data_IF_963229290176
#
_entry.id   IF_963229290176
#
_cell.length_a   1.000
_cell.length_b   1.000
_cell.length_c   1.000
_cell.angle_alpha   90.00
_cell.angle_beta   90.00
_cell.angle_gamma   90.00
#
_symmetry.space_group_name_H-M   'P 1'
#
loop_
_entity.id
_entity.type
_entity.pdbx_description
1 polymer ?
#
# COMPACT_ATOMS: atom_id res chain seq x y z
N UNK A 1 -19.46 27.74 -10.51
CA UNK A 1 -18.44 28.70 -10.60
C UNK A 1 -17.34 27.19 -10.92
N UNK A 2 -16.78 27.93 -11.82
CA UNK A 2 -15.37 26.81 -12.60
C UNK A 2 -14.03 26.80 -12.08
N UNK A 3 -13.61 26.06 -10.56
CA UNK A 3 -12.58 26.23 -10.71
C UNK A 3 -11.66 25.44 -11.50
N UNK A 4 -11.01 25.89 -12.32
CA UNK A 4 -9.62 25.44 -12.65
C UNK A 4 -8.29 25.51 -12.04
N UNK A 5 -8.17 24.02 -11.26
CA UNK A 5 -6.67 23.79 -10.99
C UNK A 5 -5.48 23.27 -11.64
N UNK A 6 -4.81 24.40 -12.29
CA UNK A 6 -4.05 24.34 -13.50
C UNK A 6 -2.47 23.76 -12.33
N UNK A 7 -2.32 22.51 -12.57
CA UNK A 7 -0.62 22.20 -11.87
C UNK A 7 -0.62 20.80 -11.60
N UNK A 8 -0.26 20.17 -13.18
CA UNK A 8 -0.40 18.26 -13.54
C UNK A 8 -1.92 18.44 -14.51
N UNK A 9 -1.33 17.63 -15.50
CA UNK A 9 -2.28 17.77 -16.57
C UNK A 9 -3.30 16.92 -16.19
N UNK A 10 -3.87 16.85 -15.26
CA UNK A 10 -5.65 16.38 -14.39
C UNK A 10 -6.49 17.79 -14.50
N UNK A 11 -7.20 17.77 -15.62
CA UNK A 11 -8.49 18.47 -15.74
C UNK A 11 -9.60 17.75 -15.10
N UNK A 12 -9.56 18.64 -13.68
CA UNK A 12 -10.41 18.17 -12.47
C UNK A 12 -11.87 19.07 -12.80
N UNK A 13 -13.00 18.79 -13.10
CA UNK A 13 -13.74 19.74 -13.22
C UNK A 13 -15.22 19.12 -12.20
N UNK A 14 -16.11 19.97 -10.97
CA UNK A 14 -16.50 19.84 -10.43
C UNK A 14 -18.39 20.65 -10.62
N UNK A 15 -19.07 19.52 -10.89
CA UNK A 15 -20.38 20.76 -11.13
C UNK A 15 -21.21 20.35 -9.70
N UNK A 16 -21.62 21.24 -9.86
CA UNK A 16 -22.57 21.51 -8.02
C UNK A 16 -23.67 22.00 -8.87
N UNK A 17 -24.62 21.37 -7.86
CA UNK A 17 -26.04 22.11 -8.24
C UNK A 17 -25.95 23.11 -7.59
N UNK A 18 -27.20 24.19 -8.05
CA UNK A 18 -27.39 25.48 -7.28
C UNK A 18 -28.62 25.09 -6.53
N UNK A 19 -29.70 24.17 -6.65
CA UNK A 19 -30.60 24.04 -5.95
C UNK A 19 -30.84 23.83 -4.76
N UNK A 20 -29.47 22.89 -3.96
CA UNK A 20 -29.39 22.65 -2.65
C UNK A 20 -28.70 23.47 -1.72
N UNK A 21 -29.26 23.96 -0.60
CA UNK A 21 -28.54 25.00 0.13
C UNK A 21 -27.40 24.50 0.52
N UNK A 22 -26.21 25.17 0.80
CA UNK A 22 -25.34 24.55 1.48
C UNK A 22 -24.60 23.41 0.66
N UNK A 23 -24.88 23.32 -0.55
CA UNK A 23 -24.06 22.13 -1.50
C UNK A 23 -22.21 22.78 -1.95
N UNK A 24 -22.19 24.13 -2.25
CA UNK A 24 -20.64 24.30 -2.16
C UNK A 24 -20.20 24.31 -0.90
N UNK A 25 -20.16 24.60 0.44
CA UNK A 25 -19.53 24.02 1.77
C UNK A 25 -19.31 22.67 1.94
N UNK A 26 -20.81 21.89 1.33
CA UNK A 26 -20.35 20.20 1.52
C UNK A 26 -19.05 19.78 0.61
N UNK A 27 -19.24 20.60 -0.38
CA UNK A 27 -18.21 20.26 -1.44
C UNK A 27 -16.87 20.29 -1.75
N UNK A 28 -16.81 21.71 -0.85
CA UNK A 28 -15.23 22.23 -0.17
C UNK A 28 -15.02 21.61 1.05
N UNK A 29 -15.98 20.77 2.15
CA UNK A 29 -15.48 20.87 3.47
C UNK A 29 -15.76 19.42 3.65
N UNK A 30 -16.20 18.20 3.00
CA UNK A 30 -16.58 17.03 3.25
C UNK A 30 -15.93 15.96 1.71
N UNK A 31 -15.62 14.74 1.99
CA UNK A 31 -15.22 14.17 1.60
C UNK A 31 -16.06 13.64 0.30
N UNK A 32 -17.21 13.60 0.92
CA UNK A 32 -18.90 12.96 -0.11
C UNK A 32 -18.93 13.98 -1.08
N UNK A 33 -18.79 15.26 -0.75
CA UNK A 33 -19.29 16.45 -1.45
C UNK A 33 -21.06 16.27 -1.51
N UNK A 34 -21.07 17.38 -2.84
CA UNK A 34 -22.65 17.44 -3.79
C UNK A 34 -22.42 17.22 -4.87
N UNK A 35 -21.38 17.24 -5.11
CA UNK A 35 -21.75 17.40 -6.76
C UNK A 35 -21.17 15.95 -8.00
N UNK A 36 -20.59 17.01 -8.63
CA UNK A 36 -20.22 15.53 -9.80
C UNK A 36 -18.77 15.99 -10.47
N UNK A 37 -17.87 14.85 -9.67
CA UNK A 37 -16.69 15.02 -9.91
C UNK A 37 -16.41 14.24 -11.13
N UNK A 38 -15.95 15.06 -12.05
CA UNK A 38 -15.37 14.90 -13.73
C UNK A 38 -13.82 15.13 -14.11
N UNK A 39 -13.23 13.83 -13.60
CA UNK A 39 -11.68 13.49 -13.89
C UNK A 39 -11.48 13.45 -15.42
N UNK A 40 -9.91 13.03 -15.63
CA UNK A 40 -9.59 12.78 -17.06
C UNK A 40 -9.12 11.60 -16.83
N UNK A 41 -8.34 11.20 -15.64
CA UNK A 41 -8.03 9.73 -15.49
C UNK A 41 -8.44 9.67 -13.95
N UNK A 42 -9.03 8.53 -14.13
CA UNK A 42 -9.54 7.65 -12.45
C UNK A 42 -9.15 6.96 -12.58
N UNK A 43 -7.69 6.41 -12.62
CA UNK A 43 -7.06 5.31 -12.21
C UNK A 43 -6.15 5.74 -10.96
N UNK A 44 -6.54 4.58 -10.33
CA UNK A 44 -5.20 4.70 -9.11
C UNK A 44 -3.66 4.98 -9.45
N UNK A 45 -2.97 5.67 -8.93
CA UNK A 45 -1.51 5.43 -9.74
C UNK A 45 -0.56 4.62 -8.12
N UNK A 46 0.68 3.62 -8.70
CA UNK A 46 1.01 3.10 -7.82
C UNK A 46 2.49 3.71 -8.63
N UNK A 47 3.13 4.62 -7.49
CA UNK A 47 4.30 5.12 -6.82
C UNK A 47 5.22 4.62 -6.07
N UNK A 48 6.28 4.95 -5.86
CA UNK A 48 7.23 4.79 -4.99
C UNK A 48 6.79 5.83 -4.05
N UNK A 49 6.99 5.57 -2.80
CA UNK A 49 6.50 6.56 -1.60
C UNK A 49 7.53 7.68 -1.29
N UNK A 50 6.58 9.30 -0.94
CA UNK A 50 7.54 9.64 -0.28
C UNK A 50 7.43 10.37 0.79
N UNK A 51 7.92 10.90 1.45
CA UNK A 51 7.92 11.83 3.02
C UNK A 51 6.67 12.22 3.14
N UNK A 52 6.03 12.95 2.20
CA UNK A 52 4.60 13.57 2.47
C UNK A 52 3.82 12.27 2.48
N UNK A 53 4.08 11.00 2.31
CA UNK A 53 3.15 10.08 1.86
C UNK A 53 3.06 9.09 3.25
N UNK A 54 3.72 9.54 4.25
CA UNK A 54 4.09 8.86 5.95
C UNK A 54 2.79 9.06 6.52
N UNK A 55 1.96 10.33 6.17
CA UNK A 55 0.78 10.56 7.22
C UNK A 55 -0.42 9.83 6.82
N UNK A 56 -0.40 9.64 5.34
CA UNK A 56 -1.42 8.47 4.73
C UNK A 56 -0.91 6.96 4.97
N UNK A 57 0.27 7.17 4.51
CA UNK A 57 0.44 5.42 5.07
C UNK A 57 0.40 5.44 6.30
N UNK A 58 0.50 6.00 7.31
CA UNK A 58 -0.27 5.73 9.43
C UNK A 58 -1.21 5.70 9.25
N UNK A 59 -1.78 6.20 8.74
CA UNK A 59 -3.66 6.18 8.89
C UNK A 59 -4.31 4.98 8.14
N UNK A 60 -3.56 4.33 7.11
CA UNK A 60 -3.71 3.13 6.69
C UNK A 60 -3.11 1.54 7.21
N UNK A 61 -2.33 1.90 7.47
CA UNK A 61 -1.71 0.84 8.91
C UNK A 61 -2.13 0.91 10.26
N UNK A 62 -1.67 2.06 11.06
CA UNK A 62 -2.67 2.01 12.27
C UNK A 62 -3.99 1.11 12.92
N UNK A 63 -4.61 0.82 12.32
CA UNK A 63 -5.84 0.07 12.29
C UNK A 63 -5.24 -1.67 12.37
N UNK A 64 -4.59 -1.94 11.47
CA UNK A 64 -3.71 -3.08 10.96
C UNK A 64 -2.79 -3.28 11.87
N UNK A 65 -2.25 -2.65 12.59
CA UNK A 65 -0.90 -2.75 13.69
C UNK A 65 -2.06 -2.94 15.20
N UNK A 66 -3.32 -2.04 15.21
CA UNK A 66 -3.66 -2.31 16.95
C UNK A 66 -4.27 -3.72 16.87
N UNK A 67 -5.06 -4.22 15.51
CA UNK A 67 -5.36 -5.73 15.50
C UNK A 67 -4.53 -6.99 15.34
N UNK A 68 -2.95 -6.06 15.14
CA UNK A 68 -2.05 -7.09 15.65
C UNK A 68 -1.72 -7.76 13.88
N UNK A 69 -2.67 -7.63 12.91
CA UNK A 69 -2.38 -8.18 11.48
C UNK A 69 -0.98 -7.68 11.04
N UNK A 70 -0.45 -6.69 11.39
CA UNK A 70 0.93 -5.52 11.10
C UNK A 70 1.97 -5.38 12.58
N UNK A 71 3.38 -5.28 12.47
CA UNK A 71 3.98 -4.51 13.05
C UNK A 71 3.76 -3.46 13.09
N UNK A 72 3.81 -2.82 14.67
CA UNK A 72 4.11 -1.45 14.99
C UNK A 72 5.26 -1.04 14.67
N UNK A 73 5.07 0.51 13.76
CA UNK A 73 5.96 1.51 13.06
C UNK A 73 6.03 2.63 13.99
N UNK A 74 7.28 3.12 14.48
CA UNK A 74 6.82 4.18 14.59
C UNK A 74 7.15 5.35 13.69
N UNK A 75 6.86 6.80 13.81
CA UNK A 75 6.88 7.49 12.33
C UNK A 75 7.87 7.80 12.00
N UNK A 76 9.24 7.92 12.85
CA UNK A 76 10.42 8.28 12.67
C UNK A 76 11.17 7.00 11.89
N UNK A 77 10.81 5.72 12.37
CA UNK A 77 10.85 4.69 11.28
C UNK A 77 10.78 4.41 10.05
N UNK A 78 9.49 5.15 9.95
CA UNK A 78 8.69 5.00 8.54
C UNK A 78 9.25 5.79 7.38
N UNK A 79 9.67 7.27 8.44
CA UNK A 79 10.67 7.94 7.52
C UNK A 79 11.88 7.74 7.15
N UNK A 80 12.26 7.10 7.90
CA UNK A 80 13.73 6.55 7.58
C UNK A 80 13.47 5.56 6.30
N UNK A 81 12.88 4.79 6.52
CA UNK A 81 12.71 3.97 5.52
C UNK A 81 11.67 3.82 4.11
N UNK A 82 11.53 5.45 4.20
CA UNK A 82 9.68 5.12 3.06
C UNK A 82 10.71 5.24 2.11
N UNK A 83 11.69 5.17 1.29
CA UNK A 83 12.38 4.82 -0.14
C UNK A 83 12.10 3.13 -0.28
N UNK A 84 11.46 2.85 0.59
CA UNK A 84 11.55 0.98 0.57
C UNK A 84 9.70 1.06 0.09
N UNK A 85 9.31 1.82 0.39
CA UNK A 85 7.08 1.58 0.34
C UNK A 85 6.91 2.05 -1.12
N UNK A 86 6.11 1.38 -1.54
CA UNK A 86 5.73 1.64 -2.51
C UNK A 86 4.37 1.97 -2.12
N UNK A 87 3.28 2.72 -2.70
CA UNK A 87 2.01 3.10 -2.32
C UNK A 87 0.92 3.30 -3.86
N UNK A 88 -0.48 2.77 -3.37
CA UNK A 88 -1.41 2.93 -4.40
C UNK A 88 -2.18 4.30 -4.07
N UNK A 89 -2.60 5.64 -4.99
CA UNK A 89 -2.95 6.99 -4.56
C UNK A 89 -3.97 7.05 -5.19
N UNK A 90 -5.12 6.71 -4.98
CA UNK A 90 -6.63 7.32 -4.97
C UNK A 90 -6.97 8.51 -6.35
N UNK A 91 -6.88 9.10 -7.14
CA UNK A 91 -7.27 10.55 -8.20
C UNK A 91 -7.71 11.35 -6.98
N UNK A 92 -8.39 10.96 -6.15
CA UNK A 92 -8.44 12.32 -4.64
C UNK A 92 -6.98 12.61 -4.01
N UNK A 93 -6.09 12.19 -4.30
CA UNK A 93 -4.76 12.04 -3.43
C UNK A 93 -4.90 11.19 -1.79
N UNK A 94 -5.84 10.38 -2.18
CA UNK A 94 -5.93 9.26 -0.44
C UNK A 94 -4.87 8.30 -1.15
N UNK A 95 -4.29 7.53 0.13
CA UNK A 95 -3.51 6.59 0.16
C UNK A 95 -4.37 5.42 0.62
N UNK A 96 -4.41 4.83 -0.55
CA UNK A 96 -5.53 3.84 -0.31
C UNK A 96 -5.04 2.14 -0.62
N UNK A 97 -3.10 1.95 -0.51
CA UNK A 97 -2.43 0.49 -0.70
C UNK A 97 -1.08 1.37 0.08
N UNK A 98 -0.45 0.24 0.36
CA UNK A 98 0.87 0.16 0.44
C UNK A 98 1.53 -1.17 0.91
N UNK A 99 2.85 -1.15 -0.08
CA UNK A 99 3.92 -2.55 0.75
C UNK A 99 5.10 -2.03 0.78
N UNK A 100 5.69 -3.01 0.96
CA UNK A 100 7.30 -2.54 1.59
C UNK A 100 8.20 -3.90 1.29
N UNK A 101 9.69 -3.58 0.45
CA UNK A 101 10.51 -4.10 0.46
C UNK A 101 11.80 -3.98 0.83
N UNK A 102 11.87 -4.98 1.93
CA UNK A 102 13.29 -5.22 2.13
C UNK A 102 14.06 -6.04 1.60
N UNK A 103 15.32 -5.95 1.22
CA UNK A 103 16.33 -6.35 0.56
C UNK A 103 16.86 -7.56 1.64
N UNK A 104 17.41 -8.63 1.49
CA UNK A 104 17.94 -9.84 2.63
C UNK A 104 19.45 -9.76 2.32
N UNK A 105 20.48 -9.88 3.03
CA UNK A 105 21.44 -9.77 3.08
C UNK A 105 23.14 -10.71 2.54
N UNK A 106 22.30 -11.41 1.54
CA UNK A 106 22.54 -12.23 0.54
C UNK A 106 21.88 -11.16 -1.37
N UNK A 107 21.09 -9.93 -1.07
CA UNK A 107 20.38 -9.56 -2.00
C UNK A 107 19.54 -10.71 -3.27
N UNK A 108 19.65 -11.61 -2.93
CA UNK A 108 18.93 -12.64 -3.70
C UNK A 108 17.51 -12.81 -3.21
N UNK A 109 17.19 -12.65 -2.06
CA UNK A 109 15.77 -12.28 -1.54
C UNK A 109 15.45 -11.22 -1.22
N UNK A 110 14.08 -11.43 -1.02
CA UNK A 110 13.70 -9.71 -0.60
C UNK A 110 12.24 -10.14 0.20
N UNK A 111 12.09 -9.30 1.77
CA UNK A 111 10.92 -9.39 2.62
C UNK A 111 10.02 -8.35 1.67
N UNK A 112 8.65 -9.32 1.53
CA UNK A 112 7.73 -8.24 0.85
C UNK A 112 6.73 -7.62 2.48
N UNK A 113 6.39 -6.81 3.13
CA UNK A 113 5.98 -6.59 4.53
C UNK A 113 5.50 -5.45 4.08
N UNK A 114 4.50 -4.96 5.19
CA UNK A 114 3.46 -4.05 5.39
C UNK A 114 2.12 -3.78 4.18
N UNK A 115 1.97 -4.99 3.88
CA UNK A 115 1.21 -5.16 2.27
C UNK A 115 -0.67 -4.24 3.10
N UNK A 116 -1.02 -3.56 2.74
CA UNK A 116 -1.94 -2.53 2.87
C UNK A 116 -3.12 -2.69 1.87
N UNK A 117 -4.34 -2.81 1.93
CA UNK A 117 -5.55 -2.01 1.43
C UNK A 117 -6.19 -1.30 2.20
N UNK A 118 -6.80 -0.30 1.98
CA UNK A 118 -8.03 0.73 2.73
C UNK A 118 -8.87 -0.22 2.38
N UNK A 119 -10.10 -0.47 3.47
CA UNK A 119 -11.36 -1.31 3.62
C UNK A 119 -12.51 -1.03 2.27
N UNK A 120 -12.18 0.04 1.80
CA UNK A 120 -13.44 0.49 1.24
C UNK A 120 -12.88 0.11 -0.55
N UNK A 121 -11.98 -0.19 -0.46
CA UNK A 121 -10.95 -0.39 -1.85
C UNK A 121 -10.76 -2.65 -1.95
N UNK A 122 -11.00 -2.62 -0.56
CA UNK A 122 -10.90 -4.58 -1.35
C UNK A 122 -11.90 -5.09 -2.12
N UNK A 123 -11.48 -6.16 -2.82
CA UNK A 123 -11.68 -6.87 -3.30
C UNK A 123 -11.50 -6.22 -5.26
N UNK A 124 -10.94 -4.74 -5.73
CA UNK A 124 -10.76 -4.52 -6.43
C UNK A 124 -9.62 -4.64 -7.15
N UNK A 125 -8.81 -5.51 -6.71
CA UNK A 125 -7.64 -6.43 -7.64
C UNK A 125 -6.39 -5.36 -6.91
N UNK A 126 -6.59 -4.33 -6.14
CA UNK A 126 -5.39 -3.47 -6.33
C UNK A 126 -4.15 -3.97 -5.70
N UNK A 127 -4.49 -4.75 -4.81
CA UNK A 127 -3.45 -5.66 -4.06
C UNK A 127 -2.73 -6.70 -4.84
N UNK A 128 -2.79 -6.92 -5.79
CA UNK A 128 -2.73 -8.19 -7.03
C UNK A 128 -1.34 -6.97 -7.87
N UNK A 129 -1.99 -5.97 -8.37
CA UNK A 129 -1.60 -4.55 -9.08
C UNK A 129 -0.20 -4.06 -8.33
N UNK A 130 -0.48 -4.18 -6.92
CA UNK A 130 1.08 -3.50 -6.01
C UNK A 130 2.03 -4.81 -6.11
N UNK A 131 1.51 -6.22 -5.81
CA UNK A 131 2.21 -7.05 -5.61
C UNK A 131 3.04 -7.06 -7.12
N UNK A 132 2.10 -7.00 -8.00
CA UNK A 132 2.98 -7.37 -9.74
C UNK A 132 3.95 -6.09 -9.76
N UNK A 133 3.25 -4.78 -9.16
CA UNK A 133 4.88 -3.46 -8.78
C UNK A 133 6.20 -4.41 -8.05
N UNK A 134 5.90 -4.94 -7.19
CA UNK A 134 6.78 -4.92 -6.10
C UNK A 134 7.69 -5.96 -6.71
N UNK A 135 6.87 -7.10 -7.15
CA UNK A 135 7.52 -8.20 -8.00
C UNK A 135 8.49 -7.59 -9.29
N UNK A 136 8.02 -6.49 -10.30
CA UNK A 136 8.48 -6.03 -11.30
C UNK A 136 9.97 -5.09 -10.49
N UNK A 137 10.04 -4.67 -9.21
CA UNK A 137 10.93 -3.51 -8.45
C UNK A 137 12.11 -4.48 -8.28
N UNK A 138 11.47 -5.79 -7.47
CA UNK A 138 12.63 -6.74 -6.95
C UNK A 138 13.35 -6.99 -8.28
N UNK A 139 12.73 -7.89 -9.07
CA UNK A 139 13.33 -8.47 -10.86
C UNK A 139 14.58 -7.26 -10.71
N UNK A 140 14.14 -5.78 -11.18
CA UNK A 140 14.81 -5.17 -11.84
C UNK A 140 16.28 -4.92 -10.62
N UNK A 141 16.24 -4.81 -9.65
CA UNK A 141 17.24 -4.72 -8.49
C UNK A 141 18.20 -6.06 -8.30
N UNK A 142 17.45 -7.20 -9.25
CA UNK A 142 18.10 -8.45 -8.92
C UNK A 142 18.07 -9.73 -7.61
N UNK A 143 16.52 -9.23 -7.15
CA UNK A 143 15.94 -10.29 -6.32
C UNK A 143 15.42 -11.31 -7.19
N UNK A 144 15.51 -12.50 -6.88
CA UNK A 144 14.87 -13.45 -7.48
C UNK A 144 13.89 -14.62 -6.31
N UNK A 145 14.18 -13.87 -5.24
CA UNK A 145 12.59 -14.80 -4.17
C UNK A 145 12.46 -13.50 -3.22
N UNK A 146 11.04 -14.10 -3.09
CA UNK A 146 10.34 -12.75 -2.11
C UNK A 146 9.78 -13.83 -1.32
N UNK A 147 10.42 -13.11 -0.03
CA UNK A 147 9.31 -13.63 1.52
C UNK A 147 8.14 -12.95 1.45
N UNK A 148 7.62 -13.28 2.24
CA UNK A 148 5.98 -12.68 3.15
C UNK A 148 5.53 -13.51 4.46
N UNK A 149 5.72 -12.33 5.50
CA UNK A 149 5.34 -13.05 6.66
C UNK A 149 3.91 -12.68 6.97
N UNK A 150 3.01 -13.84 7.18
CA UNK A 150 1.83 -13.19 7.49
C UNK A 150 1.03 -13.97 8.80
N UNK A 151 0.16 -13.19 9.68
CA UNK A 151 -0.94 -14.46 10.65
C UNK A 151 -2.23 -14.62 9.88
N UNK A 152 -3.04 -14.00 8.94
CA UNK A 152 -4.34 -13.95 8.51
C UNK A 152 -4.59 -14.18 7.34
N UNK A 153 -3.68 -13.08 6.08
CA UNK A 153 -3.91 -13.63 4.68
C UNK A 153 -2.98 -14.77 4.23
N UNK A 154 -2.77 -15.91 4.81
CA UNK A 154 -2.47 -16.88 3.94
C UNK A 154 -2.80 -17.67 2.73
N UNK A 155 -3.94 -17.39 2.20
CA UNK A 155 -4.48 -17.88 1.03
C UNK A 155 -4.19 -16.95 0.16
N UNK A 156 -4.04 -15.78 0.40
CA UNK A 156 -3.99 -14.26 -0.65
C UNK A 156 -2.82 -14.63 -1.10
N UNK A 157 -1.89 -15.29 -0.63
CA UNK A 157 -0.98 -15.38 -0.51
C UNK A 157 -0.74 -16.72 -1.57
N UNK A 158 -0.94 -17.72 -1.28
CA UNK A 158 -1.37 -18.82 -1.93
C UNK A 158 -1.55 -18.92 -3.62
N UNK A 159 -2.83 -18.21 -3.56
CA UNK A 159 -3.36 -17.77 -5.00
C UNK A 159 -2.41 -16.95 -5.67
N UNK A 160 -1.50 -16.10 -5.54
CA UNK A 160 -0.84 -15.41 -6.27
C UNK A 160 0.54 -16.59 -6.19
N UNK A 161 0.90 -17.32 -6.02
CA UNK A 161 1.77 -18.49 -6.55
C UNK A 161 2.87 -18.16 -5.20
N UNK A 162 2.67 -17.99 -3.86
CA UNK A 162 3.53 -17.88 -3.15
C UNK A 162 3.28 -19.66 -2.64
N UNK A 163 4.47 -20.26 -1.83
CA UNK A 163 4.38 -21.27 -0.79
C UNK A 163 4.95 -21.24 0.57
N UNK A 164 4.37 -21.71 1.41
CA UNK A 164 4.61 -22.42 2.36
C UNK A 164 5.56 -22.68 2.79
N UNK A 165 6.78 -22.21 3.65
CA UNK A 165 7.73 -22.52 4.05
C UNK A 165 8.45 -22.34 5.61
N UNK A 166 9.28 -23.11 5.84
CA UNK A 166 9.70 -23.21 7.16
C UNK A 166 10.75 -21.85 7.59
N UNK A 167 10.94 -21.65 9.26
CA UNK A 167 11.60 -20.90 9.29
C UNK A 167 12.91 -21.35 8.98
N UNK A 168 13.44 -22.76 9.40
CA UNK A 168 14.60 -23.09 9.08
C UNK A 168 14.78 -22.47 7.40
N UNK A 169 14.14 -22.63 6.42
CA UNK A 169 14.04 -21.93 5.27
C UNK A 169 14.54 -20.48 4.88
N UNK A 170 14.97 -19.77 5.78
CA UNK A 170 15.03 -18.45 5.77
C UNK A 170 16.43 -18.31 5.94
N UNK A 171 16.64 -16.63 5.89
CA UNK A 171 18.15 -16.50 5.61
C UNK A 171 18.50 -16.49 7.74
N UNK A 172 19.46 -16.84 7.68
CA UNK A 172 20.17 -16.93 9.30
C UNK A 172 19.48 -15.77 9.67
N UNK A 173 19.59 -14.45 9.17
CA UNK A 173 19.26 -13.06 9.79
C UNK A 173 18.05 -12.93 9.93
N UNK A 174 16.84 -13.62 8.80
CA UNK A 174 15.55 -13.37 9.61
C UNK A 174 15.05 -15.03 10.32
N UNK A 175 15.76 -15.30 10.56
CA UNK A 175 15.86 -16.92 11.26
C UNK A 175 15.74 -16.29 12.84
N UNK A 176 16.69 -15.41 13.20
CA UNK A 176 16.83 -15.19 14.40
C UNK A 176 15.97 -13.85 14.94
N UNK A 177 15.46 -12.93 13.67
CA UNK A 177 14.39 -12.20 14.26
C UNK A 177 12.96 -12.59 14.13
N UNK A 178 12.68 -13.84 13.73
CA UNK A 178 11.24 -14.29 13.91
C UNK A 178 10.79 -14.49 15.04
N UNK A 179 9.59 -13.71 14.73
CA UNK A 179 8.61 -13.24 16.41
C UNK A 179 8.01 -14.70 16.30
N UNK A 180 8.23 -16.15 17.03
CA UNK A 180 7.52 -16.94 17.37
C UNK A 180 6.33 -16.77 18.40
N UNK A 181 6.10 -15.56 19.57
CA UNK A 181 5.03 -15.53 19.58
C UNK A 181 3.83 -14.62 18.78
N UNK A 182 4.30 -14.00 17.84
CA UNK A 182 3.09 -13.72 16.66
C UNK A 182 2.53 -15.35 15.61
N UNK A 183 3.32 -15.92 15.41
CA UNK A 183 3.23 -16.92 14.73
C UNK A 183 2.38 -16.96 13.25
N UNK A 184 3.42 -16.38 13.05
CA UNK A 184 3.49 -15.96 11.56
C UNK A 184 3.66 -16.94 10.57
N UNK A 185 2.91 -17.28 9.72
CA UNK A 185 3.34 -17.81 8.52
C UNK A 185 4.21 -17.80 7.34
N UNK A 186 4.88 -18.35 6.91
CA UNK A 186 6.01 -17.99 6.03
C UNK A 186 5.98 -18.41 5.05
N UNK A 187 5.91 -17.25 3.68
CA UNK A 187 5.44 -17.92 2.20
C UNK A 187 6.96 -17.37 1.80
N UNK A 188 7.14 -18.15 0.23
CA UNK A 188 8.31 -17.74 -0.35
C UNK A 188 7.21 -17.69 -1.81
N UNK A 189 8.07 -16.73 -2.83
CA UNK A 189 7.59 -16.60 -3.97
C UNK A 189 8.78 -16.98 -4.86
N UNK A 190 9.63 -17.60 -5.94
CA UNK A 190 10.50 -17.42 -6.96
C UNK A 190 9.63 -16.50 -8.35
N UNK A 191 10.78 -15.29 -8.79
CA UNK A 191 10.21 -14.52 -9.41
C UNK A 191 10.78 -14.87 -11.01
#
# INVERSE_FOLDING_TARGET
>A
MLRSLVGSEMCIRDRVGYEEDGALLAELFTREGSGTLIMKDCEEVIRPATIEDVGGILNLITPLEESGVLVKRSRELLENEISRFSVVVHPEGLIIGCAALYPTTNKAAGELACVAIHEEFHGQGIGARLLEKVEYDSKSTGISNLLAMTTKTAHWFIERGFVEVKVSDLPENKQSMYNYRRNARIFSKTL
#
